data_IF_374742080935
#
_entry.id   IF_374742080935
#
_cell.length_a   1.000
_cell.length_b   1.000
_cell.length_c   1.000
_cell.angle_alpha   90.00
_cell.angle_beta   90.00
_cell.angle_gamma   90.00
#
_symmetry.space_group_name_H-M   'P 1'
#
loop_
_entity.id
_entity.type
_entity.pdbx_description
1 polymer ?
#
# COMPACT_ATOMS: atom_id res chain seq x y z
N UNK A 1 -25.80 7.78 56.11
CA UNK A 1 -26.21 6.58 54.89
C UNK A 1 -26.30 7.61 53.74
N UNK A 2 -27.12 9.07 53.60
CA UNK A 2 -27.33 9.59 52.08
C UNK A 2 -26.28 10.45 51.32
N UNK A 3 -24.62 10.31 51.94
CA UNK A 3 -22.97 10.73 51.77
C UNK A 3 -22.60 9.74 50.80
N UNK A 4 -22.67 8.18 51.55
CA UNK A 4 -22.33 7.52 50.76
C UNK A 4 -23.02 7.06 49.38
N UNK A 5 -23.84 7.06 49.17
CA UNK A 5 -24.95 6.49 47.99
C UNK A 5 -24.50 7.80 46.67
N UNK A 6 -24.11 8.66 47.00
CA UNK A 6 -23.84 9.97 46.27
C UNK A 6 -22.23 9.96 45.65
N UNK A 7 -21.72 9.64 46.48
CA UNK A 7 -19.78 9.07 45.92
C UNK A 7 -19.83 7.72 45.19
N UNK A 8 -20.97 6.88 45.33
CA UNK A 8 -21.05 5.88 44.77
C UNK A 8 -21.53 5.86 43.28
N UNK A 9 -22.36 6.47 43.02
CA UNK A 9 -23.03 7.07 41.98
C UNK A 9 -22.57 8.00 40.95
N UNK A 10 -21.23 8.98 41.61
CA UNK A 10 -20.20 9.68 40.32
C UNK A 10 -19.08 9.02 40.29
N UNK A 11 -18.89 7.94 41.19
CA UNK A 11 -17.71 7.01 40.19
C UNK A 11 -18.15 5.67 39.48
N UNK A 12 -19.72 6.06 38.98
CA UNK A 12 -20.40 5.08 37.96
C UNK A 12 -20.38 6.21 36.76
N UNK A 13 -20.46 7.00 36.79
CA UNK A 13 -20.57 8.39 35.63
C UNK A 13 -18.82 8.56 34.82
N UNK A 14 -18.26 8.24 35.34
CA UNK A 14 -16.63 7.84 35.23
C UNK A 14 -16.15 7.21 34.10
N UNK A 15 -16.99 6.10 33.75
CA UNK A 15 -16.95 4.33 33.16
C UNK A 15 -17.17 4.56 31.45
N UNK A 16 -17.39 6.27 30.79
CA UNK A 16 -17.33 6.34 29.80
C UNK A 16 -15.86 7.17 29.16
N UNK A 17 -14.32 6.27 29.71
CA UNK A 17 -13.50 6.86 28.91
C UNK A 17 -13.84 5.72 27.54
N UNK A 18 -13.95 5.97 26.47
CA UNK A 18 -14.34 5.78 25.41
C UNK A 18 -12.84 5.40 25.30
N UNK A 19 -12.32 3.87 25.12
CA UNK A 19 -11.19 3.40 24.79
C UNK A 19 -10.60 4.03 23.47
N UNK A 20 -10.05 5.18 23.51
CA UNK A 20 -9.77 5.75 22.60
C UNK A 20 -8.81 4.19 21.54
N UNK A 21 -8.96 4.86 20.09
CA UNK A 21 -8.07 3.94 19.17
C UNK A 21 -6.78 3.97 19.43
N UNK A 22 -5.75 3.22 19.37
CA UNK A 22 -4.64 2.53 20.17
C UNK A 22 -3.89 3.91 19.60
N UNK A 23 -3.26 4.08 20.07
CA UNK A 23 -2.15 5.73 19.55
C UNK A 23 -1.19 4.98 18.27
N UNK A 24 -1.09 4.42 18.35
CA UNK A 24 -0.05 3.20 17.30
C UNK A 24 -0.80 3.16 16.17
N UNK A 25 -1.93 2.56 16.35
CA UNK A 25 -2.26 2.44 14.71
C UNK A 25 -2.91 3.60 13.91
N UNK A 26 -3.29 4.82 14.67
CA UNK A 26 -2.96 6.13 13.80
C UNK A 26 -1.51 6.26 13.25
N UNK A 27 -0.81 6.24 13.75
CA UNK A 27 0.93 6.36 13.87
C UNK A 27 1.63 5.21 12.62
N UNK A 28 0.87 4.15 12.60
CA UNK A 28 0.58 2.95 11.75
C UNK A 28 0.68 3.63 10.61
N UNK A 29 -0.47 3.94 10.58
CA UNK A 29 -1.27 4.36 8.95
C UNK A 29 -0.84 5.47 8.48
N UNK A 30 -0.51 6.21 8.86
CA UNK A 30 -0.14 7.57 8.53
C UNK A 30 1.85 7.41 8.15
N UNK A 31 2.47 6.46 8.75
CA UNK A 31 3.48 6.21 8.37
C UNK A 31 3.35 5.29 7.56
N UNK A 32 2.32 4.71 6.79
CA UNK A 32 1.97 4.01 5.65
C UNK A 32 1.51 4.61 4.95
N UNK A 33 0.87 5.72 5.01
CA UNK A 33 0.17 6.83 4.01
C UNK A 33 1.71 7.91 3.53
N UNK A 34 2.80 7.78 4.52
CA UNK A 34 4.10 8.68 3.85
C UNK A 34 4.68 7.93 3.17
N UNK A 35 4.24 6.77 3.11
CA UNK A 35 5.55 5.75 2.15
C UNK A 35 4.77 5.63 0.96
N UNK A 36 3.64 5.87 0.79
CA UNK A 36 2.97 6.09 -0.82
C UNK A 36 3.51 7.31 -1.79
N UNK A 37 3.52 8.20 -0.65
CA UNK A 37 3.80 9.40 -1.13
C UNK A 37 2.42 10.19 -1.58
N UNK A 38 2.68 11.59 -1.75
CA UNK A 38 1.56 12.67 -2.38
C UNK A 38 0.92 12.24 -3.77
N UNK A 39 1.53 11.41 -4.82
CA UNK A 39 0.63 11.20 -6.10
C UNK A 39 -0.10 10.10 -6.00
N UNK A 40 0.31 9.22 -4.65
CA UNK A 40 -1.03 8.15 -4.85
C UNK A 40 -2.03 8.89 -3.72
N UNK A 41 -3.66 8.71 -4.46
CA UNK A 41 -4.61 8.61 -3.27
C UNK A 41 -4.78 7.87 -2.53
N UNK A 42 -4.81 8.14 -1.80
CA UNK A 42 -5.10 7.90 -0.27
C UNK A 42 -5.72 8.57 1.03
N UNK A 43 -6.70 7.69 2.05
CA UNK A 43 -7.49 8.33 3.01
C UNK A 43 -6.86 7.65 4.43
N UNK A 44 -6.37 8.33 5.82
CA UNK A 44 -6.56 7.54 6.80
C UNK A 44 -8.43 7.72 7.21
N UNK A 45 -8.64 6.60 7.95
CA UNK A 45 -10.03 7.09 8.30
C UNK A 45 -9.79 5.92 10.09
N UNK A 46 -10.30 6.77 10.69
CA UNK A 46 -10.88 6.17 11.77
C UNK A 46 -11.98 5.16 11.86
N UNK A 47 -12.24 3.85 12.45
CA UNK A 47 -12.97 3.01 12.41
C UNK A 47 -13.32 2.37 14.36
N UNK A 48 -15.00 2.34 13.89
CA UNK A 48 -15.20 1.83 15.56
C UNK A 48 -15.48 0.05 14.99
N UNK A 49 -15.52 -0.45 15.58
CA UNK A 49 -15.41 -2.19 15.62
C UNK A 49 -16.71 -2.77 17.04
N UNK A 50 -18.16 -2.70 16.39
CA UNK A 50 -18.43 -3.73 17.45
C UNK A 50 -18.96 -4.94 17.43
N UNK A 51 -18.22 -5.67 16.82
CA UNK A 51 -18.14 -7.76 16.40
C UNK A 51 -17.74 -7.65 17.90
N UNK A 52 -18.17 -8.67 18.67
CA UNK A 52 -17.72 -8.95 20.02
C UNK A 52 -16.72 -10.57 19.66
N UNK A 53 -16.55 -11.02 18.50
CA UNK A 53 -15.39 -11.93 18.04
C UNK A 53 -14.53 -11.42 16.88
N UNK A 54 -14.48 -10.35 16.68
CA UNK A 54 -13.46 -10.16 15.68
C UNK A 54 -12.58 -9.99 16.16
N UNK A 55 -10.93 -9.89 15.33
CA UNK A 55 -10.03 -10.09 15.14
C UNK A 55 -9.35 -8.15 15.68
N UNK A 56 -10.12 -7.87 14.98
CA UNK A 56 -9.99 -6.18 15.25
C UNK A 56 -10.10 -5.36 16.36
N UNK A 57 -10.00 -3.98 16.78
CA UNK A 57 -10.04 -3.62 18.02
C UNK A 57 -11.09 -2.66 18.22
N UNK A 58 -11.75 -2.33 19.15
CA UNK A 58 -12.52 -1.78 19.41
C UNK A 58 -13.01 -0.37 18.77
N UNK A 59 -11.36 0.49 18.70
CA UNK A 59 -11.47 1.44 17.78
C UNK A 59 -9.98 1.62 17.22
N UNK A 60 -9.54 1.59 16.00
CA UNK A 60 -9.00 1.77 15.44
C UNK A 60 -8.50 2.53 13.98
N UNK A 61 -7.35 2.81 13.49
CA UNK A 61 -7.31 3.81 12.42
C UNK A 61 -6.52 2.26 11.32
N UNK A 62 -7.07 3.18 10.10
CA UNK A 62 -6.53 1.87 8.83
C UNK A 62 -6.53 3.16 7.51
N UNK A 63 -5.84 2.71 6.58
CA UNK A 63 -5.13 3.32 5.32
C UNK A 63 -5.82 2.48 4.23
N UNK A 64 -6.70 3.42 3.08
CA UNK A 64 -7.60 3.46 2.40
C UNK A 64 -6.68 4.00 1.07
N UNK A 65 -6.09 3.36 -0.08
CA UNK A 65 -5.36 3.87 -1.10
C UNK A 65 -5.43 3.12 -2.39
N UNK A 66 -5.59 4.04 -3.51
CA UNK A 66 -5.52 3.18 -4.84
C UNK A 66 -3.98 2.77 -4.85
N UNK A 67 -4.34 1.84 -5.55
CA UNK A 67 -3.10 1.13 -6.68
C UNK A 67 -3.77 0.26 -7.64
N UNK A 68 -2.93 0.94 -8.66
CA UNK A 68 -3.58 0.49 -10.28
C UNK A 68 -5.52 0.21 -10.59
N UNK A 69 -5.95 1.26 -9.90
CA UNK A 69 -7.46 1.27 -10.18
C UNK A 69 -8.47 0.02 -9.30
N UNK A 70 -7.83 -0.39 -8.16
CA UNK A 70 -7.85 -0.87 -7.51
C UNK A 70 -8.12 -0.57 -5.82
N UNK A 71 -8.78 -0.28 -4.90
CA UNK A 71 -8.74 0.36 -3.53
C UNK A 71 -8.35 -0.74 -2.52
N UNK A 72 -7.31 -0.54 -1.74
CA UNK A 72 -6.55 -1.43 -0.80
C UNK A 72 -6.92 -0.73 0.45
N UNK A 73 -7.13 -1.80 1.51
CA UNK A 73 -7.41 -1.40 2.85
C UNK A 73 -6.09 -1.99 3.73
N UNK A 74 -5.17 -1.05 4.77
CA UNK A 74 -4.20 -1.33 5.59
C UNK A 74 -4.44 -1.20 7.02
N UNK A 75 -4.43 -2.22 8.04
CA UNK A 75 -4.12 -1.97 9.19
C UNK A 75 -2.71 -2.49 9.93
N UNK A 76 -2.81 -2.61 10.75
CA UNK A 76 -1.29 -3.14 11.30
C UNK A 76 -1.34 -4.10 12.00
N UNK A 77 -2.92 -4.77 12.07
CA UNK A 77 -3.11 -6.16 12.52
C UNK A 77 -3.19 -7.21 11.13
N UNK A 78 -3.44 -6.63 10.36
CA UNK A 78 -3.62 -7.95 9.40
C UNK A 78 -2.69 -7.28 8.18
N UNK A 79 -2.12 -5.99 8.13
CA UNK A 79 -1.17 -5.85 6.41
C UNK A 79 -2.56 -4.75 5.23
N UNK A 80 -1.87 -5.26 4.13
CA UNK A 80 -3.18 -5.02 3.50
C UNK A 80 -4.28 -5.96 2.71
N UNK A 81 -4.85 -5.58 2.18
CA UNK A 81 -6.11 -6.59 1.48
C UNK A 81 -6.94 -5.94 0.43
N UNK A 82 -7.46 -6.12 -0.08
CA UNK A 82 -8.00 -5.61 -1.21
C UNK A 82 -10.23 -5.12 -0.47
N UNK A 83 -9.85 -4.01 -0.50
CA UNK A 83 -10.96 -3.32 -0.53
C UNK A 83 -11.91 -2.96 -1.05
N UNK A 84 -12.04 -3.01 -2.30
CA UNK A 84 -12.76 -3.13 -3.48
C UNK A 84 -12.08 -3.55 -5.11
N UNK A 85 -12.39 -4.37 -5.26
CA UNK A 85 -11.91 -5.21 -6.48
C UNK A 85 -12.47 -4.49 -8.33
N UNK A 86 -13.66 -3.67 -7.67
CA UNK A 86 -14.60 -3.48 -8.60
C UNK A 86 -13.81 -2.07 -9.45
N UNK A 87 -13.05 -2.41 -10.34
CA UNK A 87 -12.22 -0.62 -11.29
C UNK A 87 -13.50 0.14 -12.05
N UNK A 88 -14.77 -0.64 -12.08
CA UNK A 88 -15.88 -0.09 -13.00
C UNK A 88 -16.56 1.00 -12.42
N UNK A 89 -16.51 0.95 -10.47
CA UNK A 89 -17.01 1.42 -9.54
C UNK A 89 -16.14 2.46 -8.53
N UNK A 90 -14.94 2.70 -8.92
CA UNK A 90 -13.66 3.25 -8.04
C UNK A 90 -14.12 4.50 -7.73
N UNK A 91 -14.77 5.01 -8.58
CA UNK A 91 -15.07 6.78 -8.28
C UNK A 91 -16.35 6.60 -6.69
N UNK A 92 -17.34 5.84 -7.10
CA UNK A 92 -17.82 5.94 -5.90
C UNK A 92 -17.61 5.15 -4.70
N UNK A 93 -16.96 4.30 -5.19
CA UNK A 93 -16.40 2.86 -3.78
C UNK A 93 -14.90 4.52 -3.12
N UNK A 94 -14.60 5.20 -3.53
CA UNK A 94 -14.08 6.61 -3.15
C UNK A 94 -14.70 7.42 -2.05
N UNK A 95 -16.18 7.45 -2.85
CA UNK A 95 -16.81 8.07 -2.04
C UNK A 95 -17.54 8.03 -0.79
N UNK A 96 -17.96 6.57 -0.86
CA UNK A 96 -18.53 5.86 0.29
C UNK A 96 -17.63 4.09 0.85
N UNK A 97 -17.50 5.16 1.88
CA UNK A 97 -16.83 3.86 2.64
C UNK A 97 -17.52 2.60 3.52
N UNK A 98 -18.47 2.99 3.94
CA UNK A 98 -19.34 2.41 4.97
C UNK A 98 -19.70 0.82 4.73
N UNK A 99 -20.12 0.54 3.01
CA UNK A 99 -20.63 -0.75 2.72
C UNK A 99 -19.66 -1.82 2.40
N UNK A 100 -18.24 -0.66 1.99
CA UNK A 100 -16.96 -2.03 2.02
C UNK A 100 -16.13 -2.09 3.21
N UNK A 101 -16.33 -1.26 4.32
CA UNK A 101 -16.22 -1.84 5.72
C UNK A 101 -16.67 -3.01 6.52
N UNK A 102 -18.07 -2.75 6.38
CA UNK A 102 -19.26 -3.62 6.82
C UNK A 102 -18.91 -5.53 5.65
N UNK A 103 -18.47 -5.23 4.36
CA UNK A 103 -17.82 -6.17 3.98
C UNK A 103 -16.63 -7.16 4.10
N UNK A 104 -15.33 -6.13 4.63
CA UNK A 104 -14.41 -6.88 5.46
C UNK A 104 -14.80 -7.43 6.45
N UNK A 105 -16.10 -6.67 7.61
CA UNK A 105 -15.87 -7.56 8.74
C UNK A 105 -17.51 -6.60 9.13
N UNK A 106 -18.54 -7.16 9.53
CA UNK A 106 -20.28 -6.61 9.51
C UNK A 106 -19.96 -5.44 10.81
N UNK A 107 -19.22 -5.84 11.77
CA UNK A 107 -19.17 -4.54 12.57
C UNK A 107 -18.70 -3.66 12.39
N UNK A 108 -17.55 -3.68 11.31
CA UNK A 108 -16.81 -2.13 11.26
C UNK A 108 -17.53 -0.75 10.53
N UNK A 109 -18.00 0.49 11.62
CA UNK A 109 -18.61 1.47 11.01
C UNK A 109 -17.26 2.70 10.99
N UNK A 110 -17.62 3.27 9.71
CA UNK A 110 -16.50 4.68 9.91
C UNK A 110 -16.98 6.14 10.66
N UNK A 111 -15.84 5.91 11.51
CA UNK A 111 -16.01 7.06 12.50
C UNK A 111 -16.20 8.82 11.68
N UNK A 112 -14.61 8.53 11.31
CA UNK A 112 -14.43 9.73 10.53
C UNK A 112 -13.62 9.64 9.71
N UNK A 113 -13.06 10.80 8.64
CA UNK A 113 -11.76 10.41 7.73
C UNK A 113 -10.52 11.40 8.75
N UNK A 114 -9.74 11.52 8.85
CA UNK A 114 -8.63 12.37 9.53
C UNK A 114 -7.92 13.23 8.68
N UNK A 115 -8.21 14.01 8.35
CA UNK A 115 -7.67 15.01 7.83
C UNK A 115 -6.23 15.11 7.49
N UNK A 116 -5.96 15.35 5.93
CA UNK A 116 -4.37 15.51 6.43
C UNK A 116 -3.60 16.14 6.74
N UNK A 117 -2.46 16.41 6.91
CA UNK A 117 -1.20 17.47 7.76
C UNK A 117 -0.92 18.52 6.57
N UNK A 118 -1.25 19.55 7.01
CA UNK A 118 -0.88 20.73 6.21
C UNK A 118 0.45 20.50 5.31
N UNK A 119 0.27 20.79 4.22
CA UNK A 119 1.40 20.88 2.92
C UNK A 119 2.75 21.58 3.76
N UNK A 120 3.76 20.85 4.17
CA UNK A 120 5.14 20.71 4.58
C UNK A 120 5.27 20.71 5.50
N UNK A 121 4.50 20.37 6.31
CA UNK A 121 4.28 19.48 7.85
C UNK A 121 4.37 17.83 7.95
N UNK A 122 4.54 17.25 6.55
CA UNK A 122 5.62 16.40 6.47
C UNK A 122 6.60 15.99 6.62
N UNK A 123 7.00 16.44 7.73
CA UNK A 123 8.51 16.43 7.85
C UNK A 123 9.44 14.78 7.03
N UNK A 124 10.25 14.69 6.32
CA UNK A 124 10.74 13.14 6.62
C UNK A 124 11.36 12.65 7.32
N UNK A 125 10.38 11.92 8.12
CA UNK A 125 11.27 11.27 9.33
C UNK A 125 12.64 10.51 9.45
N UNK A 126 13.04 11.34 9.59
CA UNK A 126 14.97 10.47 9.61
C UNK A 126 14.51 9.50 10.60
N UNK A 127 15.03 8.12 9.54
CA UNK A 127 14.54 6.66 10.57
C UNK A 127 12.97 6.63 10.15
N UNK A 128 12.55 6.47 9.38
CA UNK A 128 11.30 6.35 8.80
C UNK A 128 11.17 4.92 8.98
N UNK A 129 10.40 4.59 10.55
CA UNK A 129 10.02 3.35 10.47
C UNK A 129 9.01 2.59 9.91
N UNK A 130 9.54 1.37 9.49
CA UNK A 130 8.18 0.40 8.52
C UNK A 130 7.51 0.39 9.50
N UNK A 131 6.29 0.10 9.49
CA UNK A 131 4.46 -0.55 10.18
C UNK A 131 4.37 -1.69 10.05
N UNK A 132 3.67 -2.06 11.01
CA UNK A 132 3.66 -3.35 10.89
C UNK A 132 3.07 -3.98 9.78
N UNK A 133 3.04 -5.14 9.15
CA UNK A 133 2.79 -5.67 7.95
C UNK A 133 3.12 -4.92 7.12
N UNK A 134 3.92 -3.57 6.47
CA UNK A 134 3.63 -3.15 5.30
C UNK A 134 4.48 -3.70 4.06
N UNK A 135 4.73 -4.54 3.73
CA UNK A 135 5.38 -5.55 2.80
C UNK A 135 4.55 -5.10 1.38
N UNK A 136 3.02 -4.87 1.41
CA UNK A 136 2.72 -4.68 0.24
C UNK A 136 2.34 -3.09 -0.14
N UNK A 137 3.10 -2.19 0.77
CA UNK A 137 2.94 -0.73 0.67
C UNK A 137 4.32 -0.71 -0.11
N UNK A 138 5.60 -0.70 1.21
CA UNK A 138 6.70 -1.09 0.75
C UNK A 138 7.30 -1.23 -0.47
N UNK A 139 6.49 -2.52 -1.23
CA UNK A 139 6.50 -2.95 -2.52
C UNK A 139 5.98 -1.71 -3.69
N UNK A 140 5.49 -1.27 -3.04
CA UNK A 140 4.16 0.07 -3.94
C UNK A 140 5.51 0.90 -3.82
N UNK A 141 5.99 1.57 -2.92
CA UNK A 141 6.51 2.79 -2.66
C UNK A 141 8.04 2.72 -3.50
N UNK A 142 8.35 1.13 -3.06
CA UNK A 142 9.82 0.86 -4.12
C UNK A 142 9.53 1.34 -5.60
N UNK A 143 8.55 0.82 -6.40
CA UNK A 143 8.27 1.12 -7.61
C UNK A 143 8.07 2.26 -7.99
N UNK A 144 7.08 3.13 -7.38
CA UNK A 144 7.48 4.68 -7.52
C UNK A 144 8.64 4.91 -7.18
N UNK A 145 9.04 4.57 -6.67
CA UNK A 145 10.53 5.36 -6.56
C UNK A 145 11.67 5.04 -7.66
N UNK A 146 11.48 4.06 -7.81
CA UNK A 146 11.95 3.28 -9.02
C UNK A 146 11.67 4.57 -10.38
N UNK A 147 10.17 4.05 -10.66
CA UNK A 147 9.81 4.91 -12.28
C UNK A 147 10.38 6.49 -11.45
N UNK A 148 10.39 6.94 -10.53
CA UNK A 148 10.91 8.57 -9.95
C UNK A 148 12.13 8.68 -10.37
N UNK A 149 12.71 7.82 -10.36
CA UNK A 149 14.49 7.87 -10.94
C UNK A 149 14.44 7.67 -12.14
N UNK A 150 13.57 7.64 -12.84
CA UNK A 150 13.45 7.20 -14.16
C UNK A 150 13.99 5.95 -14.75
N UNK A 151 13.97 4.74 -14.21
CA UNK A 151 14.45 3.50 -13.98
C UNK A 151 13.38 3.37 -15.20
N UNK A 152 14.13 2.17 -16.02
CA UNK A 152 13.35 1.76 -17.44
C UNK A 152 12.84 0.32 -16.93
N UNK A 153 11.73 0.52 -16.16
CA UNK A 153 10.51 -0.97 -16.01
C UNK A 153 10.36 -1.04 -16.99
N UNK A 154 10.41 -2.30 -17.68
CA UNK A 154 9.45 -2.71 -18.87
C UNK A 154 8.01 -3.35 -18.13
N UNK A 155 8.21 -4.12 -17.14
CA UNK A 155 7.17 -4.97 -16.88
C UNK A 155 7.65 -4.72 -15.36
N UNK A 156 6.28 -4.35 -14.25
CA UNK A 156 6.31 -4.69 -12.97
C UNK A 156 5.43 -5.12 -12.21
N UNK A 157 4.77 -5.87 -10.91
CA UNK A 157 3.95 -6.88 -10.81
C UNK A 157 4.25 -7.45 -9.24
N UNK A 158 3.56 -7.35 -8.39
CA UNK A 158 3.45 -7.37 -7.01
C UNK A 158 3.13 -8.91 -6.90
N UNK A 159 3.41 -9.71 -6.26
CA UNK A 159 3.27 -11.22 -5.89
C UNK A 159 2.82 -11.30 -4.68
N UNK A 160 1.53 -11.56 -4.17
CA UNK A 160 1.84 -11.57 -3.28
C UNK A 160 1.50 -13.71 -2.74
N UNK A 161 2.13 -13.76 -1.37
CA UNK A 161 2.02 -15.42 -1.69
C UNK A 161 1.85 -15.80 0.25
N UNK A 162 1.65 -17.21 1.02
CA UNK A 162 1.12 -17.62 1.60
C UNK A 162 1.74 -19.10 2.33
N UNK A 163 2.28 -18.75 3.23
CA UNK A 163 3.33 -19.94 3.63
C UNK A 163 2.26 -20.17 5.15
N UNK A 164 1.99 -21.34 4.65
CA UNK A 164 1.48 -22.47 6.38
C UNK A 164 2.05 -22.73 7.60
N UNK A 165 2.12 -22.03 8.70
CA UNK A 165 2.88 -22.16 10.05
C UNK A 165 2.12 -22.83 10.93
N UNK A 166 2.46 -23.11 12.03
CA UNK A 166 2.43 -23.82 13.32
C UNK A 166 1.46 -22.93 13.76
N UNK A 167 1.35 -21.36 13.38
CA UNK A 167 0.08 -20.57 14.50
C UNK A 167 -0.28 -20.14 13.09
N UNK A 168 -0.87 -20.72 12.50
CA UNK A 168 -1.45 -20.31 10.63
C UNK A 168 -1.03 -19.74 9.56
N UNK A 169 -1.84 -19.38 8.86
CA UNK A 169 -1.64 -18.91 7.59
C UNK A 169 -0.84 -17.06 7.82
N UNK A 170 0.51 -17.20 7.11
CA UNK A 170 0.84 -15.83 7.39
C UNK A 170 1.07 -15.44 5.39
N UNK A 171 0.95 -14.16 5.17
CA UNK A 171 1.42 -13.89 3.78
C UNK A 171 2.53 -12.84 4.01
N UNK A 172 2.77 -12.80 3.00
CA UNK A 172 3.79 -11.69 2.26
C UNK A 172 3.32 -11.10 0.72
N UNK A 173 3.83 -10.19 0.69
CA UNK A 173 4.13 -9.42 -0.43
C UNK A 173 5.11 -8.36 -0.76
N UNK A 174 5.38 -8.71 -2.29
CA UNK A 174 6.94 -8.42 -2.61
C UNK A 174 6.71 -7.64 -4.34
N UNK A 175 8.10 -6.94 -5.01
CA UNK A 175 7.52 -6.37 -5.94
C UNK A 175 8.58 -7.92 -6.97
N UNK A 176 8.24 -7.71 -7.95
CA UNK A 176 8.74 -8.19 -9.24
C UNK A 176 8.98 -7.16 -10.48
N UNK A 177 9.82 -6.77 -11.26
CA UNK A 177 9.67 -6.30 -12.52
C UNK A 177 11.19 -6.69 -12.69
N UNK A 178 11.02 -6.28 -13.78
CA UNK A 178 11.79 -5.96 -15.45
C UNK A 178 12.51 -5.22 -15.92
N UNK A 179 13.68 -5.42 -16.22
CA UNK A 179 14.47 -3.51 -16.67
C UNK A 179 15.07 -4.50 -17.85
N UNK A 180 16.11 -3.54 -18.92
CA UNK A 180 17.21 -3.80 -20.52
C UNK A 180 18.12 -5.34 -19.41
N UNK A 181 18.22 -4.95 -18.60
CA UNK A 181 19.29 -5.87 -16.98
C UNK A 181 18.57 -6.94 -17.75
N UNK A 182 17.89 -7.14 -17.54
CA UNK A 182 16.98 -8.67 -16.84
C UNK A 182 15.94 -8.34 -15.75
N UNK A 183 15.58 -9.49 -15.22
CA UNK A 183 14.28 -9.84 -13.87
C UNK A 183 14.54 -9.60 -12.81
N UNK A 184 13.85 -9.03 -11.96
CA UNK A 184 14.53 -8.37 -10.43
C UNK A 184 13.19 -8.96 -9.61
N UNK A 185 13.77 -9.33 -8.48
CA UNK A 185 12.45 -8.96 -6.88
C UNK A 185 13.13 -8.25 -6.06
N UNK A 186 12.69 -6.91 -5.85
CA UNK A 186 12.52 -6.33 -4.43
C UNK A 186 11.65 -7.17 -3.24
N UNK A 187 11.94 -7.44 -2.40
CA UNK A 187 11.52 -8.23 -0.96
C UNK A 187 11.49 -7.05 -0.22
N UNK A 188 10.72 -6.45 0.98
CA UNK A 188 11.04 -5.29 1.46
C UNK A 188 11.21 -6.32 3.07
N UNK A 189 11.38 -7.46 3.41
CA UNK A 189 11.57 -8.07 4.63
C UNK A 189 13.22 -8.66 4.28
N UNK A 190 13.88 -8.67 3.16
CA UNK A 190 15.22 -9.22 3.04
C UNK A 190 16.26 -8.35 3.15
N UNK A 191 17.07 -8.59 3.42
CA UNK A 191 18.83 -8.39 3.54
C UNK A 191 19.17 -8.18 2.12
N UNK A 192 19.49 -6.60 1.46
CA UNK A 192 19.96 -6.83 0.04
C UNK A 192 18.74 -6.49 -0.94
N UNK A 193 17.81 -6.04 -0.21
CA UNK A 193 16.62 -6.03 -0.22
C UNK A 193 16.08 -6.08 -2.17
N UNK A 194 17.18 -6.25 -3.13
CA UNK A 194 16.62 -6.18 -4.37
C UNK A 194 17.86 -7.53 -5.30
N UNK A 195 17.02 -8.62 -5.69
CA UNK A 195 17.78 -10.02 -6.22
C UNK A 195 17.25 -10.09 -7.62
N UNK A 196 18.19 -10.52 -8.25
CA UNK A 196 18.02 -10.89 -9.80
C UNK A 196 17.81 -12.20 -10.08
N UNK A 197 16.71 -12.28 -10.98
CA UNK A 197 16.24 -13.98 -11.18
C UNK A 197 16.37 -14.00 -12.38
N UNK A 198 16.16 -15.56 -12.23
CA UNK A 198 16.09 -15.85 -13.90
C UNK A 198 14.10 -15.51 -14.49
N UNK A 199 14.06 -15.42 -16.14
CA UNK A 199 13.03 -14.58 -16.32
C UNK A 199 11.71 -15.43 -16.21
N UNK A 200 12.28 -16.68 -16.40
CA UNK A 200 11.33 -17.47 -16.89
C UNK A 200 10.47 -17.66 -15.26
N UNK A 201 11.18 -17.46 -13.93
CA UNK A 201 10.45 -17.60 -12.67
C UNK A 201 9.10 -16.57 -12.72
N UNK A 202 9.55 -15.33 -13.72
CA UNK A 202 8.39 -14.18 -13.39
C UNK A 202 6.79 -14.54 -14.49
N UNK A 203 7.13 -15.78 -14.97
CA UNK A 203 5.49 -16.12 -14.97
C UNK A 203 5.09 -17.17 -14.64
N UNK A 204 5.41 -18.26 -13.71
CA UNK A 204 4.75 -19.18 -12.55
C UNK A 204 4.95 -17.88 -11.05
N UNK A 205 3.55 -17.56 -10.48
CA UNK A 205 3.71 -17.13 -9.16
C UNK A 205 4.24 -18.18 -7.95
N UNK A 206 3.65 -19.52 -8.21
CA UNK A 206 3.81 -20.39 -7.17
C UNK A 206 4.92 -21.00 -7.00
N UNK A 207 5.75 -21.18 -8.17
CA UNK A 207 7.39 -21.25 -8.73
C UNK A 207 8.07 -20.18 -8.37
N UNK A 208 7.80 -18.93 -8.63
CA UNK A 208 8.48 -17.88 -8.05
C UNK A 208 8.83 -18.06 -6.07
N UNK A 209 7.46 -18.24 -5.82
CA UNK A 209 7.32 -17.97 -4.44
C UNK A 209 7.97 -19.04 -3.62
N UNK A 210 8.00 -20.21 -4.31
CA UNK A 210 8.87 -21.70 -3.70
C UNK A 210 10.30 -21.80 -3.82
N UNK A 211 10.72 -20.69 -4.95
CA UNK A 211 12.14 -20.26 -4.86
C UNK A 211 12.51 -19.26 -4.33
N UNK A 212 11.89 -18.67 -3.85
CA UNK A 212 12.41 -17.30 -3.05
C UNK A 212 12.49 -18.07 -1.40
N UNK A 213 11.02 -19.56 -1.18
CA UNK A 213 11.10 -19.53 0.50
C UNK A 213 11.60 -20.83 0.46
N UNK A 214 12.88 -21.47 0.00
CA UNK A 214 13.66 -22.54 -0.25
C UNK A 214 13.17 -23.03 1.35
N UNK A 215 12.74 -24.52 1.69
CA UNK A 215 12.59 -24.92 2.88
C UNK A 215 10.80 -24.52 3.30
N UNK A 216 9.99 -23.65 3.08
CA UNK A 216 8.98 -23.18 3.72
C UNK A 216 7.97 -24.15 2.76
N UNK A 217 6.72 -24.42 3.52
CA UNK A 217 5.32 -24.78 3.05
C UNK A 217 4.70 -23.60 2.48
N UNK A 218 4.79 -23.07 0.80
CA UNK A 218 4.02 -22.23 0.58
C UNK A 218 2.46 -23.05 -0.22
N UNK A 219 1.79 -22.50 0.63
CA UNK A 219 0.25 -22.97 0.40
C UNK A 219 -0.51 -22.27 -0.90
N UNK A 220 0.07 -21.22 -0.71
CA UNK A 220 -0.88 -20.28 -1.84
C UNK A 220 0.52 -19.26 -2.61
N UNK A 221 0.33 -19.12 -4.03
CA UNK A 221 0.78 -17.57 -4.38
C UNK A 221 -0.31 -17.19 -5.85
N UNK A 222 -0.14 -16.10 -5.57
CA UNK A 222 -0.54 -15.15 -6.84
C UNK A 222 -0.05 -13.76 -7.03
N UNK A 223 -0.59 -13.47 -8.80
CA UNK A 223 0.15 -11.86 -8.98
C UNK A 223 -1.07 -11.12 -8.14
N UNK A 224 -0.35 -10.23 -8.06
CA UNK A 224 -1.84 -9.17 -7.23
C UNK A 224 -2.26 -8.64 -8.75
N UNK A 225 -3.61 -8.21 -8.77
CA UNK A 225 -4.13 -7.95 -10.35
C UNK A 225 -3.84 -6.06 -10.37
N UNK A 226 -2.55 -6.59 -10.41
CA UNK A 226 -2.26 -5.07 -10.97
C UNK A 226 -0.76 -4.83 -12.10
N UNK A 227 -1.02 -4.89 -13.25
CA UNK A 227 -0.32 -4.83 -14.19
C UNK A 227 0.14 -3.53 -14.31
N UNK A 228 1.13 -2.88 -13.76
CA UNK A 228 2.00 -1.80 -14.04
C UNK A 228 2.77 -1.76 -15.65
N UNK A 229 2.00 -1.88 -16.65
CA UNK A 229 3.05 -1.54 -17.71
C UNK A 229 2.88 -0.01 -17.78
N UNK A 230 4.56 0.38 -17.69
CA UNK A 230 4.73 2.10 -17.41
C UNK A 230 3.42 2.84 -18.88
N UNK A 231 2.75 3.75 -18.60
CA UNK A 231 2.36 4.45 -19.80
C UNK A 231 3.14 4.36 -20.88
N UNK A 232 2.93 4.27 -21.86
CA UNK A 232 3.54 4.25 -23.49
C UNK A 232 4.01 5.31 -23.45
N UNK A 233 5.34 6.12 -23.20
CA UNK A 233 5.74 7.27 -23.66
C UNK A 233 5.23 7.60 -24.78
N UNK A 234 4.02 8.31 -25.02
CA UNK A 234 3.90 8.61 -25.89
C UNK A 234 4.32 9.84 -26.56
N UNK A 235 5.05 10.32 -27.36
CA UNK A 235 5.84 11.57 -27.75
C UNK A 235 7.61 11.52 -27.23
N UNK A 236 8.68 11.18 -27.69
CA UNK A 236 9.07 11.28 -29.15
C UNK A 236 8.25 12.43 -30.27
N UNK A 237 8.07 13.78 -29.52
CA UNK A 237 7.60 14.70 -30.26
C UNK A 237 8.23 15.94 -29.49
N UNK A 238 9.15 16.75 -29.87
CA UNK A 238 10.14 16.84 -31.21
C UNK A 238 11.35 17.80 -30.97
N UNK A 239 12.56 16.86 -31.69
CA UNK A 239 13.71 17.39 -31.48
C UNK A 239 13.40 18.62 -32.80
N UNK A 240 13.55 20.15 -32.46
CA UNK A 240 13.59 21.16 -33.41
C UNK A 240 14.53 20.78 -33.78
N UNK A 241 14.36 20.71 -35.67
CA UNK A 241 15.45 20.37 -36.29
C UNK A 241 16.80 21.50 -36.14
N UNK A 242 18.01 21.47 -35.75
CA UNK A 242 18.81 22.56 -36.02
C UNK A 242 19.03 22.75 -37.44
N UNK A 243 18.51 23.69 -37.53
CA UNK A 243 18.50 24.67 -39.07
C UNK A 243 20.26 24.86 -38.99
N UNK A 244 20.84 24.20 -39.41
CA UNK A 244 22.45 24.06 -39.83
C UNK A 244 22.38 25.25 -41.34
N UNK A 245 22.44 27.16 -40.73
CA UNK A 245 22.70 27.85 -41.68
C UNK A 245 23.91 27.72 -41.89
N UNK A 246 24.10 26.82 -42.81
CA UNK A 246 25.42 26.98 -43.62
C UNK A 246 25.54 28.00 -44.74
N UNK A 247 26.41 28.91 -44.73
CA UNK A 247 26.34 30.07 -46.06
C UNK A 247 27.48 28.96 -46.73
N UNK A 248 27.13 29.24 -47.99
CA UNK A 248 28.14 29.73 -49.09
C UNK A 248 27.67 29.58 -50.32
N UNK A 249 26.96 30.37 -51.42
CA UNK A 249 27.89 31.09 -52.58
C UNK A 249 27.84 30.13 -53.92
N UNK A 250 26.96 29.89 -54.68
CA UNK A 250 27.63 29.88 -56.25
C UNK A 250 26.28 30.24 -57.23
N UNK A 251 26.53 31.84 -57.91
CA UNK A 251 26.37 31.89 -59.25
C UNK A 251 25.91 30.92 -60.75
N UNK A 252 25.91 31.76 -61.66
CA UNK A 252 24.88 32.16 -62.85
C UNK A 252 23.94 31.49 -63.35
N UNK A 253 22.84 32.35 -64.43
CA UNK A 253 23.13 32.65 -65.20
C UNK A 253 22.44 34.28 -65.70
#
# INVERSE_FOLDING_TARGET
MKLLLRLLLALWLAGSAGLRASPSSLTHAREAQAMLGPATWSRVVRITNRAARSGYPREFAALIFEFSGILWFYTDVDGTQSFSLKANRLAADKAEFAPLLRAIEPGLDLRDIVADPPAGEVAPSVGMRHPPNDCFIASVAALQAMLARGESIRAARLLSYYIDTPRGRRGHTLLTYETPRGAFVFDPAGVGQTQKIAADLTRDALLLARWLRSGDAVAKARWVPAFVRPPVQLASLERPAATLASGRTLRLR
#
